data_IF_169710795325
#
_entry.id   IF_169710795325
#
_cell.length_a   1.000
_cell.length_b   1.000
_cell.length_c   1.000
_cell.angle_alpha   90.00
_cell.angle_beta   90.00
_cell.angle_gamma   90.00
#
_symmetry.space_group_name_H-M   'P 1'
#
loop_
_entity.id
_entity.type
_entity.pdbx_description
1 polymer ?
#
# COMPACT_ATOMS: atom_id res chain seq x y z
N UNK A 1 -1.52 26.92 -24.03
CA UNK A 1 -1.20 24.80 -24.10
C UNK A 1 0.00 24.80 -22.92
N UNK A 2 0.00 25.26 -21.45
CA UNK A 2 1.14 25.26 -20.89
C UNK A 2 0.56 24.22 -19.77
N UNK A 3 -0.20 24.32 -19.45
CA UNK A 3 -0.74 23.79 -18.40
C UNK A 3 -0.82 21.98 -18.20
N UNK A 4 -0.82 21.55 -19.58
CA UNK A 4 -1.17 19.92 -19.25
C UNK A 4 -0.03 19.31 -18.96
N UNK A 5 1.31 19.76 -19.66
CA UNK A 5 2.61 19.85 -19.65
C UNK A 5 2.96 19.41 -17.92
N UNK A 6 2.57 20.63 -16.84
CA UNK A 6 2.55 20.51 -15.73
C UNK A 6 2.09 19.28 -14.78
N UNK A 7 0.60 19.13 -15.16
CA UNK A 7 0.03 18.19 -14.33
C UNK A 7 0.38 16.62 -14.79
N UNK A 8 0.74 16.54 -16.16
CA UNK A 8 1.29 15.03 -16.59
C UNK A 8 2.53 15.01 -15.92
N UNK A 9 3.42 16.00 -15.62
CA UNK A 9 4.96 15.53 -15.10
C UNK A 9 4.49 15.62 -13.71
N UNK A 10 3.41 15.72 -12.76
CA UNK A 10 3.18 15.51 -11.79
C UNK A 10 2.33 13.80 -11.49
N UNK A 11 1.52 13.77 -12.09
CA UNK A 11 0.93 12.55 -11.91
C UNK A 11 2.13 10.92 -12.62
N UNK A 12 2.92 11.66 -13.44
CA UNK A 12 4.27 10.78 -13.75
C UNK A 12 5.45 10.58 -12.65
N UNK A 13 5.57 11.71 -11.51
CA UNK A 13 6.33 11.84 -10.58
C UNK A 13 5.59 10.66 -9.67
N UNK A 14 4.24 10.88 -8.96
CA UNK A 14 3.35 10.24 -8.23
C UNK A 14 3.42 8.64 -8.55
N UNK A 15 3.09 8.41 -9.98
CA UNK A 15 3.29 6.60 -10.41
C UNK A 15 4.88 6.19 -10.24
N UNK A 16 6.19 7.41 -10.55
CA UNK A 16 7.48 6.82 -10.44
C UNK A 16 7.31 6.77 -8.46
N UNK A 17 7.31 7.27 -7.88
CA UNK A 17 7.74 7.23 -6.17
C UNK A 17 6.66 6.02 -6.16
N UNK A 18 5.67 5.84 -6.32
CA UNK A 18 4.47 4.59 -6.11
C UNK A 18 5.54 3.07 -6.11
N UNK A 19 5.87 3.37 -7.37
CA UNK A 19 6.36 2.43 -8.51
C UNK A 19 8.14 1.93 -6.98
N UNK A 20 8.87 3.14 -7.00
CA UNK A 20 9.99 2.74 -6.02
C UNK A 20 9.42 2.53 -4.88
N UNK A 21 8.19 2.75 -3.81
CA UNK A 21 7.71 2.07 -2.98
C UNK A 21 7.87 0.72 -3.04
N UNK A 22 6.68 0.31 -3.68
CA UNK A 22 6.82 -0.95 -3.93
C UNK A 22 7.72 -1.74 -4.02
N UNK A 23 8.99 -1.52 -4.73
CA UNK A 23 9.97 -2.20 -5.36
C UNK A 23 10.76 -2.34 -3.62
N UNK A 24 11.19 -0.71 -3.41
CA UNK A 24 11.32 -1.17 -1.22
C UNK A 24 10.73 -2.30 -0.70
N UNK A 25 9.22 -2.26 -0.84
CA UNK A 25 8.38 -3.23 -0.10
C UNK A 25 8.68 -4.56 -0.44
N UNK A 26 8.99 -5.00 -1.92
CA UNK A 26 9.30 -6.22 -2.57
C UNK A 26 10.68 -6.51 -1.93
N UNK A 27 11.69 -5.77 -1.74
CA UNK A 27 13.07 -5.88 -1.25
C UNK A 27 12.92 -6.24 0.47
N UNK A 28 12.00 -5.66 1.11
CA UNK A 28 12.02 -6.20 2.40
C UNK A 28 11.33 -7.07 3.05
N UNK A 29 10.29 -7.91 1.56
CA UNK A 29 9.71 -9.33 2.00
C UNK A 29 11.20 -10.05 1.03
N UNK A 30 11.82 -9.94 0.47
CA UNK A 30 12.98 -10.69 0.25
C UNK A 30 13.77 -11.14 1.21
N UNK A 31 14.25 -9.82 1.90
CA UNK A 31 15.26 -9.93 2.92
C UNK A 31 14.65 -10.42 4.02
N UNK A 32 13.52 -10.83 4.63
CA UNK A 32 12.99 -10.57 5.38
C UNK A 32 12.91 -12.98 5.26
N UNK A 33 13.11 -13.05 4.40
CA UNK A 33 12.88 -14.53 3.42
C UNK A 33 14.11 -14.94 3.74
N UNK A 34 15.24 -14.13 3.65
CA UNK A 34 17.02 -14.34 3.85
C UNK A 34 17.05 -14.58 5.39
N UNK A 35 16.39 -13.74 6.39
CA UNK A 35 16.50 -13.64 7.68
C UNK A 35 16.34 -14.77 8.50
N UNK A 36 14.74 -15.43 7.58
CA UNK A 36 13.89 -15.94 8.71
C UNK A 36 12.85 -15.70 9.09
N UNK A 37 12.44 -14.55 8.92
CA UNK A 37 11.23 -13.63 9.52
C UNK A 37 9.80 -14.53 8.86
N UNK A 38 8.78 -14.62 9.55
CA UNK A 38 7.71 -14.99 9.16
C UNK A 38 6.96 -14.30 8.30
N UNK A 39 6.13 -14.65 7.44
CA UNK A 39 5.45 -13.52 6.30
C UNK A 39 4.62 -12.70 6.71
N UNK A 40 4.39 -13.17 7.47
CA UNK A 40 2.78 -13.08 8.56
C UNK A 40 3.28 -11.69 9.23
N UNK A 41 4.28 -12.21 9.99
CA UNK A 41 4.49 -10.82 10.99
C UNK A 41 5.07 -9.42 10.13
N UNK A 42 5.67 -9.90 9.00
CA UNK A 42 6.33 -9.23 8.48
C UNK A 42 4.88 -8.50 7.73
N UNK A 43 3.98 -8.67 7.28
CA UNK A 43 2.90 -8.37 6.84
C UNK A 43 1.71 -7.34 7.76
N UNK A 44 1.83 -7.77 9.02
CA UNK A 44 1.27 -7.13 10.37
C UNK A 44 2.12 -5.85 10.48
N UNK A 45 3.07 -5.73 10.63
CA UNK A 45 4.33 -5.12 10.53
C UNK A 45 4.27 -3.77 9.78
N UNK A 46 4.05 -4.57 8.40
CA UNK A 46 3.63 -3.35 7.16
C UNK A 46 2.73 -2.55 7.51
N UNK A 47 1.39 -3.11 8.08
CA UNK A 47 0.09 -2.81 7.80
C UNK A 47 0.11 -2.11 8.79
N UNK A 48 0.81 -1.90 10.26
CA UNK A 48 0.97 -1.10 11.13
C UNK A 48 1.48 0.20 11.16
N UNK A 49 2.49 -0.06 10.15
CA UNK A 49 3.86 0.93 9.92
C UNK A 49 2.71 2.05 8.29
N UNK A 50 2.30 1.14 7.65
CA UNK A 50 1.47 1.84 7.07
C UNK A 50 0.32 2.95 7.48
N UNK A 51 -0.67 2.28 8.46
CA UNK A 51 -1.59 2.72 9.20
C UNK A 51 -1.31 3.76 10.18
N UNK A 52 -0.02 3.91 10.87
CA UNK A 52 0.64 4.93 11.43
C UNK A 52 1.03 5.71 11.06
N UNK A 53 1.94 5.57 9.56
CA UNK A 53 2.37 6.83 8.54
C UNK A 53 1.21 7.73 7.75
N UNK A 54 -0.28 6.87 7.84
CA UNK A 54 -1.07 7.52 7.20
C UNK A 54 -2.16 8.26 8.45
N UNK A 55 -1.95 7.95 9.44
CA UNK A 55 -2.40 8.61 10.27
C UNK A 55 -1.69 9.84 10.75
N UNK A 56 -0.42 9.96 11.36
CA UNK A 56 0.74 11.32 11.33
C UNK A 56 0.76 11.91 10.16
N UNK A 57 0.08 11.68 9.07
CA UNK A 57 -0.42 12.77 8.12
C UNK A 57 -1.53 13.12 8.13
N UNK A 58 -2.44 12.70 8.58
CA UNK A 58 -3.90 12.58 7.97
C UNK A 58 -4.43 12.88 9.42
N UNK A 59 -4.26 12.57 10.21
CA UNK A 59 -5.03 12.17 11.83
C UNK A 59 -5.47 10.96 11.46
N UNK A 60 -6.15 10.73 13.19
CA UNK A 60 -6.69 9.55 13.64
C UNK A 60 -8.21 9.18 12.76
N UNK A 61 -9.21 10.49 12.91
CA UNK A 61 -10.71 10.19 12.87
C UNK A 61 -10.58 10.26 11.27
N UNK A 62 -9.75 10.81 10.23
CA UNK A 62 -9.99 10.26 8.66
C UNK A 62 -9.46 8.69 8.08
N UNK A 63 -8.54 8.38 8.76
CA UNK A 63 -7.88 7.30 8.51
C UNK A 63 -9.16 6.11 9.14
N UNK A 64 -9.78 6.28 10.76
CA UNK A 64 -10.63 5.24 11.13
C UNK A 64 -11.78 5.26 10.03
N UNK A 65 -12.37 6.13 9.15
CA UNK A 65 -13.46 6.28 8.50
C UNK A 65 -13.10 5.59 7.25
N UNK A 66 -11.91 5.88 6.73
CA UNK A 66 -11.00 5.25 5.25
C UNK A 66 -11.09 3.54 5.43
N UNK A 67 -10.48 3.24 7.14
CA UNK A 67 -10.36 1.40 6.83
C UNK A 67 -11.61 0.99 7.64
N UNK A 68 -13.15 1.63 7.82
CA UNK A 68 -14.22 1.00 7.60
C UNK A 68 -14.83 0.08 6.85
N UNK A 69 -14.06 0.91 5.22
CA UNK A 69 -14.51 -0.32 4.46
C UNK A 69 -13.64 -1.12 4.05
N UNK A 70 -12.42 -2.03 4.60
CA UNK A 70 -11.40 -2.82 4.38
C UNK A 70 -12.29 -4.30 4.68
N UNK A 71 -12.83 -4.15 6.14
CA UNK A 71 -13.82 -5.60 6.01
C UNK A 71 -14.58 -6.13 4.97
N UNK A 72 -15.42 -4.76 4.47
CA UNK A 72 -16.21 -5.61 3.07
C UNK A 72 -15.16 -5.69 2.10
N UNK A 73 -14.04 -5.46 1.99
CA UNK A 73 -13.56 -5.36 0.70
C UNK A 73 -12.68 -6.85 0.59
N UNK A 74 -12.41 -7.34 1.94
CA UNK A 74 -11.90 -8.34 2.35
C UNK A 74 -12.84 -9.59 2.24
N UNK A 75 -13.78 -9.22 2.27
CA UNK A 75 -15.11 -10.27 2.78
C UNK A 75 -15.35 -10.44 0.76
N UNK A 76 -15.58 -9.35 0.04
CA UNK A 76 -15.61 -9.61 -1.04
C UNK A 76 -14.55 -10.18 -2.08
N UNK A 77 -13.22 -10.34 -1.49
CA UNK A 77 -12.28 -11.08 -2.09
C UNK A 77 -11.48 -10.19 -2.31
N UNK A 78 -11.50 -8.59 -2.35
CA UNK A 78 -11.06 -7.65 -3.15
C UNK A 78 -9.41 -8.02 -3.48
N UNK A 79 -8.42 -8.90 -2.09
CA UNK A 79 -7.33 -8.81 -2.02
C UNK A 79 -6.71 -10.46 -2.27
N UNK A 80 -7.75 -10.80 -2.60
CA UNK A 80 -7.86 -12.21 -3.50
C UNK A 80 -6.94 -12.53 -4.41
N UNK A 81 -5.83 -12.64 -4.79
CA UNK A 81 -4.54 -12.74 -5.73
C UNK A 81 -4.84 -13.88 -6.45
N UNK A 82 -5.47 -15.13 -5.95
CA UNK A 82 -6.11 -15.86 -6.58
C UNK A 82 -7.27 -16.19 -7.45
N UNK A 83 -7.90 -15.37 -7.34
CA UNK A 83 -9.44 -15.43 -7.82
C UNK A 83 -9.35 -15.85 -9.11
N UNK A 84 -9.27 -17.13 -9.31
CA UNK A 84 -9.33 -18.03 -10.45
C UNK A 84 -11.05 -17.79 -10.99
N UNK A 85 -11.52 -16.52 -11.82
CA UNK A 85 -12.78 -16.51 -12.84
C UNK A 85 -13.02 -17.31 -12.68
N UNK A 86 -14.29 -18.36 -11.94
CA UNK A 86 -15.26 -19.20 -12.88
C UNK A 86 -16.09 -18.79 -13.59
#
# INVERSE_FOLDING_TARGET
MFEYSRTQSLFERDDEERQLALQYLAEAWRNADVEGVEKEALAHAALFAAIATLVEQYGEAPIAKLLEKLPGQVELGEYTVDRTIQ
#
